data_IF_373274510498
#
_entry.id   IF_373274510498
#
_cell.length_a   1.000
_cell.length_b   1.000
_cell.length_c   1.000
_cell.angle_alpha   90.00
_cell.angle_beta   90.00
_cell.angle_gamma   90.00
#
_symmetry.space_group_name_H-M   'P 1'
#
loop_
_entity.id
_entity.type
_entity.pdbx_description
1 polymer ?
#
# COMPACT_ATOMS: atom_id res chain seq x y z
N UNK A 1 42.62 6.39 -39.79
CA UNK A 1 41.82 8.31 -39.24
C UNK A 1 41.46 8.43 -37.85
N UNK A 2 42.65 8.45 -36.72
CA UNK A 2 41.51 8.41 -35.32
C UNK A 2 40.17 9.78 -35.33
N UNK A 3 39.55 10.02 -35.01
CA UNK A 3 38.50 10.99 -33.93
C UNK A 3 38.55 10.76 -32.56
N UNK A 4 38.81 10.81 -31.37
CA UNK A 4 38.32 10.31 -30.19
C UNK A 4 37.26 10.46 -29.96
N UNK A 5 36.57 9.75 -29.05
CA UNK A 5 35.37 9.63 -28.17
C UNK A 5 35.76 10.28 -26.70
N UNK A 6 35.05 11.29 -26.38
CA UNK A 6 35.24 11.93 -25.34
C UNK A 6 34.76 11.50 -23.76
N UNK A 7 35.76 10.87 -23.14
CA UNK A 7 35.28 9.86 -22.14
C UNK A 7 34.93 10.87 -20.50
N UNK A 8 34.47 11.77 -20.99
CA UNK A 8 34.72 12.97 -19.58
C UNK A 8 33.19 13.59 -19.13
N UNK A 9 31.73 13.00 -20.15
CA UNK A 9 30.25 13.42 -19.51
C UNK A 9 29.76 12.29 -19.07
N UNK A 10 29.62 11.11 -18.74
CA UNK A 10 28.91 10.22 -18.17
C UNK A 10 29.24 9.93 -16.93
N UNK A 11 29.89 11.10 -15.92
CA UNK A 11 29.35 10.95 -14.29
C UNK A 11 28.68 12.46 -14.32
N UNK A 12 27.47 12.71 -14.29
CA UNK A 12 26.94 13.61 -13.32
C UNK A 12 25.64 13.18 -13.42
N UNK A 13 24.65 12.52 -14.22
CA UNK A 13 23.03 12.90 -14.37
C UNK A 13 22.62 11.99 -13.02
N UNK A 14 23.46 10.71 -13.67
CA UNK A 14 22.75 9.40 -12.48
C UNK A 14 22.90 9.77 -11.02
N UNK A 15 24.32 10.09 -10.79
CA UNK A 15 25.14 10.04 -9.60
C UNK A 15 24.46 11.17 -8.35
N UNK A 16 24.13 12.83 -9.40
CA UNK A 16 23.28 13.60 -8.28
C UNK A 16 21.97 13.65 -7.95
N UNK A 17 21.06 12.51 -9.01
CA UNK A 17 19.68 12.48 -8.97
C UNK A 17 19.43 11.11 -7.71
N UNK A 18 20.58 10.70 -7.58
CA UNK A 18 20.74 9.67 -6.03
C UNK A 18 20.63 10.15 -5.11
N UNK A 19 21.39 11.44 -4.95
CA UNK A 19 21.58 12.01 -3.84
C UNK A 19 20.57 12.72 -3.36
N UNK A 20 19.95 13.45 -4.21
CA UNK A 20 18.52 14.14 -4.54
C UNK A 20 17.54 13.44 -3.78
N UNK A 21 17.11 12.28 -3.90
CA UNK A 21 16.25 11.27 -3.67
C UNK A 21 16.58 10.62 -2.29
N UNK A 22 17.89 10.04 -1.82
CA UNK A 22 18.75 9.77 -0.61
C UNK A 22 18.20 11.14 0.80
N UNK A 23 18.55 12.24 0.52
CA UNK A 23 17.98 12.93 1.28
C UNK A 23 16.38 13.40 1.32
N UNK A 24 15.40 13.26 0.56
CA UNK A 24 14.42 13.45 0.37
C UNK A 24 13.93 12.07 1.31
N UNK A 25 14.21 10.62 1.08
CA UNK A 25 13.49 9.76 1.69
C UNK A 25 14.38 10.04 3.19
N UNK A 26 15.36 10.56 3.81
CA UNK A 26 15.66 10.57 4.96
C UNK A 26 14.62 11.99 5.71
N UNK A 27 14.20 12.67 5.21
CA UNK A 27 13.07 13.89 5.42
C UNK A 27 11.92 13.10 5.45
N UNK A 28 11.15 12.07 4.56
CA UNK A 28 10.20 11.47 4.55
C UNK A 28 10.08 10.33 5.66
N UNK A 29 11.03 10.10 6.47
CA UNK A 29 11.14 9.32 7.40
C UNK A 29 10.46 10.18 8.76
N UNK A 30 10.73 11.72 8.81
CA UNK A 30 9.91 12.41 9.74
C UNK A 30 8.04 12.23 9.36
N UNK A 31 7.90 12.03 7.85
CA UNK A 31 6.66 11.96 7.75
C UNK A 31 6.05 10.15 7.42
N UNK A 32 6.63 9.79 8.18
CA UNK A 32 6.51 7.85 7.66
C UNK A 32 5.93 7.64 9.42
N UNK A 33 6.03 8.72 10.37
CA UNK A 33 5.83 8.46 11.45
C UNK A 33 4.38 9.13 11.33
N UNK A 34 3.57 10.02 10.43
CA UNK A 34 2.34 10.13 10.22
C UNK A 34 1.55 9.23 9.58
N UNK A 35 1.53 7.81 8.81
CA UNK A 35 0.94 6.90 8.52
C UNK A 35 0.14 6.10 9.23
N UNK A 36 0.35 6.24 10.43
CA UNK A 36 -0.29 5.24 11.31
C UNK A 36 -0.85 5.68 12.70
N UNK A 37 -2.68 5.51 12.74
CA UNK A 37 -3.59 5.78 13.35
C UNK A 37 -2.73 5.36 14.90
N UNK A 38 -2.95 6.97 16.12
CA UNK A 38 -2.93 6.44 17.07
C UNK A 38 -4.47 5.81 17.61
N UNK A 39 -3.92 4.63 18.20
CA UNK A 39 -5.09 3.76 19.05
C UNK A 39 -5.53 4.29 19.83
N UNK A 40 -6.67 4.92 19.75
CA UNK A 40 -7.75 5.70 20.90
C UNK A 40 -9.38 4.77 20.24
N UNK A 41 -9.37 4.11 21.05
CA UNK A 41 -10.71 3.32 21.04
C UNK A 41 -11.84 4.33 22.18
N UNK A 42 -12.89 4.67 21.82
CA UNK A 42 -13.72 4.78 22.73
C UNK A 42 -14.91 5.70 21.38
N UNK A 43 -16.19 4.64 21.54
CA UNK A 43 -17.48 5.02 21.63
C UNK A 43 -17.79 5.90 21.31
N UNK A 44 -19.37 5.74 19.83
CA UNK A 44 -20.09 6.78 20.09
C UNK A 44 -21.52 6.28 18.89
N UNK A 45 -22.48 5.70 18.74
CA UNK A 45 -23.30 5.26 17.89
C UNK A 45 -24.28 6.71 17.54
N UNK A 46 -25.08 6.47 16.66
CA UNK A 46 -26.75 6.88 16.47
C UNK A 46 -26.43 8.27 15.57
N UNK A 47 -27.09 8.13 13.88
CA UNK A 47 -28.63 8.38 13.27
C UNK A 47 -28.56 9.75 13.07
N UNK A 48 -29.40 10.63 12.25
CA UNK A 48 -30.16 9.82 10.73
C UNK A 48 -30.00 10.99 9.91
N UNK A 49 -30.16 10.46 8.47
CA UNK A 49 -30.84 10.82 7.61
C UNK A 49 -30.90 12.54 7.00
N UNK A 50 -30.76 12.69 5.35
CA UNK A 50 -31.07 13.26 4.64
C UNK A 50 -31.75 13.09 3.15
N UNK A 51 -32.77 12.74 2.53
CA UNK A 51 -32.84 12.63 1.27
C UNK A 51 -32.90 13.83 0.43
N UNK A 52 -32.38 14.04 -1.14
CA UNK A 52 -33.35 13.89 -2.18
C UNK A 52 -33.28 14.04 -3.25
N UNK A 53 -34.07 13.49 -4.28
CA UNK A 53 -33.69 12.78 -5.57
C UNK A 53 -33.54 14.62 -6.69
N UNK A 54 -33.35 14.32 -7.84
CA UNK A 54 -33.36 13.58 -9.40
C UNK A 54 -33.29 14.03 -10.26
N UNK A 55 -32.47 13.70 -11.78
CA UNK A 55 -33.05 13.49 -12.48
C UNK A 55 -31.71 13.09 -14.09
N UNK A 56 -31.39 12.83 -14.96
CA UNK A 56 -31.53 12.81 -16.46
C UNK A 56 -31.24 13.78 -17.06
N UNK A 57 -30.10 13.37 -18.14
CA UNK A 57 -30.56 12.37 -19.43
C UNK A 57 -28.82 12.08 -20.02
N UNK A 58 -28.07 11.26 -20.50
CA UNK A 58 -27.69 10.78 -21.76
C UNK A 58 -26.82 11.68 -22.67
N UNK A 59 -25.60 11.20 -22.77
CA UNK A 59 -25.14 10.27 -23.96
C UNK A 59 -23.01 10.09 -24.38
N UNK A 60 -23.28 8.87 -24.03
CA UNK A 60 -22.00 7.75 -25.23
C UNK A 60 -21.40 9.00 -25.49
N UNK A 61 -19.74 8.34 -25.27
CA UNK A 61 -18.79 7.77 -26.37
C UNK A 61 -16.90 7.52 -25.78
N UNK A 62 -16.90 6.15 -25.91
CA UNK A 62 -15.51 5.61 -25.99
C UNK A 62 -14.57 6.13 -25.35
N UNK A 63 -14.34 4.87 -24.27
CA UNK A 63 -12.81 4.19 -24.77
C UNK A 63 -11.72 4.79 -24.79
N UNK A 64 -10.99 5.24 -24.38
CA UNK A 64 -9.59 5.54 -24.49
C UNK A 64 -8.74 5.61 -22.94
N UNK A 65 -7.84 4.58 -22.55
CA UNK A 65 -6.47 4.44 -22.11
C UNK A 65 -6.35 5.02 -20.72
N UNK A 66 -6.19 4.21 -19.89
CA UNK A 66 -5.15 4.90 -18.26
C UNK A 66 -3.95 5.62 -18.80
N UNK A 67 -4.24 6.31 -17.88
CA UNK A 67 -2.52 7.31 -17.94
C UNK A 67 -3.27 8.91 -17.80
N UNK A 68 -3.99 9.22 -16.86
CA UNK A 68 -4.23 10.70 -16.53
C UNK A 68 -5.11 10.97 -15.30
N UNK A 69 -4.27 10.77 -14.18
CA UNK A 69 -5.53 11.05 -13.05
C UNK A 69 -4.34 12.16 -11.78
N UNK A 70 -3.72 13.03 -12.46
CA UNK A 70 -2.84 14.26 -11.40
C UNK A 70 -3.21 15.14 -12.30
N UNK A 71 -4.27 15.73 -11.43
CA UNK A 71 -4.79 17.06 -12.10
C UNK A 71 -6.22 17.24 -11.14
N UNK A 72 -5.62 17.95 -9.87
CA UNK A 72 -6.33 18.99 -9.41
C UNK A 72 -6.33 18.87 -7.61
N UNK A 73 -4.81 18.66 -6.90
CA UNK A 73 -5.13 18.81 -5.99
C UNK A 73 -4.24 20.01 -5.40
N UNK A 74 -4.88 21.11 -5.50
CA UNK A 74 -4.65 22.35 -4.79
C UNK A 74 -5.86 23.50 -3.76
N UNK A 75 -5.95 23.14 -3.03
CA UNK A 75 -6.45 23.91 -2.30
C UNK A 75 -7.02 23.61 -1.00
N UNK A 76 -6.14 23.97 0.37
CA UNK A 76 -6.79 23.84 1.81
C UNK A 76 -6.01 24.65 2.51
N UNK A 77 -6.24 25.75 2.60
CA UNK A 77 -6.02 27.43 3.12
C UNK A 77 -5.42 27.51 4.33
N UNK A 78 -4.45 27.97 5.02
CA UNK A 78 -3.35 28.26 5.61
C UNK A 78 -4.41 27.92 7.00
N UNK A 79 -4.28 27.47 8.06
CA UNK A 79 -4.57 28.52 9.73
C UNK A 79 -3.17 28.59 10.37
N UNK A 80 -2.75 29.93 10.45
CA UNK A 80 -1.44 30.20 11.61
C UNK A 80 -1.79 30.03 12.44
N UNK A 81 -0.63 29.32 12.91
CA UNK A 81 -0.43 29.00 14.63
C UNK A 81 0.65 29.84 15.51
N UNK A 82 0.49 30.61 16.26
CA UNK A 82 1.18 31.42 16.90
C UNK A 82 2.45 30.69 17.81
N UNK A 83 3.36 31.69 17.91
CA UNK A 83 4.73 31.88 18.64
C UNK A 83 4.78 31.20 19.82
N UNK A 84 5.17 30.18 20.40
CA UNK A 84 6.06 29.28 21.74
C UNK A 84 7.03 29.92 21.95
N UNK A 85 7.16 30.69 22.81
CA UNK A 85 8.56 31.08 23.86
C UNK A 85 9.63 29.99 23.82
N UNK A 86 11.14 30.09 24.11
CA UNK A 86 11.98 29.36 24.52
C UNK A 86 11.85 29.62 26.08
N UNK A 87 11.77 28.77 27.14
CA UNK A 87 12.28 29.01 28.12
C UNK A 87 13.01 27.14 28.62
N UNK A 88 13.89 28.11 29.28
CA UNK A 88 15.65 27.00 29.55
C UNK A 88 15.24 25.66 30.52
N UNK A 89 15.97 24.62 30.44
CA UNK A 89 16.10 23.88 30.98
C UNK A 89 15.58 23.58 33.08
N UNK A 90 15.44 22.25 32.85
CA UNK A 90 15.31 21.93 34.19
C UNK A 90 16.14 20.03 33.93
N UNK A 91 16.83 19.59 34.51
CA UNK A 91 17.52 18.84 34.32
C UNK A 91 16.84 17.30 35.39
N UNK A 92 16.61 16.43 35.20
CA UNK A 92 15.69 15.45 35.94
C UNK A 92 16.26 13.93 35.67
N UNK A 93 17.47 13.61 36.63
CA UNK A 93 17.55 11.88 37.01
C UNK A 93 16.43 11.25 37.41
N UNK A 94 16.09 10.50 36.66
CA UNK A 94 15.37 9.23 37.39
C UNK A 94 14.02 9.21 36.60
N UNK A 95 14.26 7.88 35.80
CA UNK A 95 13.69 6.20 35.84
C UNK A 95 13.86 5.72 34.22
N UNK A 96 14.96 4.61 33.73
CA UNK A 96 14.82 3.47 33.11
C UNK A 96 13.47 3.03 33.15
N UNK A 97 12.06 3.44 32.73
CA UNK A 97 11.39 2.32 32.33
C UNK A 97 11.86 1.38 31.45
N UNK A 98 12.29 0.50 31.81
CA UNK A 98 12.37 -0.29 30.88
C UNK A 98 11.18 -0.99 30.31
N UNK A 99 11.07 -0.17 29.00
CA UNK A 99 9.52 -0.99 28.40
C UNK A 99 9.69 -2.14 27.93
N UNK A 100 8.96 -3.13 28.79
CA UNK A 100 9.23 -5.24 28.16
C UNK A 100 9.23 -4.82 26.87
N UNK A 101 10.05 -5.51 26.32
CA UNK A 101 9.99 -5.74 24.90
C UNK A 101 9.06 -6.47 24.09
N UNK A 102 7.87 -6.09 24.10
CA UNK A 102 6.79 -6.87 23.60
C UNK A 102 7.35 -7.69 22.62
N UNK A 103 6.90 -9.35 22.65
CA UNK A 103 7.54 -10.54 21.88
C UNK A 103 7.16 -9.84 20.55
N UNK A 104 7.96 -9.64 19.55
CA UNK A 104 8.11 -8.70 18.63
C UNK A 104 7.88 -10.46 17.82
N UNK A 105 7.15 -11.02 17.12
CA UNK A 105 6.99 -12.40 16.27
C UNK A 105 7.22 -11.78 14.82
N UNK A 106 6.77 -10.37 14.44
CA UNK A 106 7.03 -10.05 13.02
C UNK A 106 8.53 -10.01 13.17
N UNK A 107 9.56 -10.27 12.08
CA UNK A 107 10.65 -9.77 12.39
C UNK A 107 11.41 -9.60 10.86
N UNK A 108 12.44 -8.81 10.73
CA UNK A 108 12.77 -8.24 9.02
C UNK A 108 13.96 -8.96 9.18
N UNK A 109 14.41 -9.36 7.99
CA UNK A 109 15.37 -10.38 7.07
C UNK A 109 15.89 -10.00 5.81
N UNK A 110 16.99 -8.47 6.06
CA UNK A 110 17.60 -8.34 4.68
C UNK A 110 18.74 -9.27 4.26
N UNK A 111 18.35 -9.68 3.55
CA UNK A 111 19.37 -11.11 2.27
C UNK A 111 20.22 -10.36 1.72
N UNK A 112 21.43 -10.86 1.08
CA UNK A 112 22.27 -10.25 -0.25
C UNK A 112 21.92 -9.84 -1.08
N UNK A 113 22.17 -9.26 -2.02
CA UNK A 113 21.99 -8.18 -2.63
C UNK A 113 23.01 -8.75 -3.64
N UNK A 114 22.47 -8.82 -5.07
CA UNK A 114 23.51 -9.54 -5.93
C UNK A 114 23.46 -8.53 -7.43
N UNK A 115 24.88 -7.62 -7.79
CA UNK A 115 24.66 -5.92 -8.90
C UNK A 115 24.17 -5.17 -8.24
N UNK A 116 25.06 -4.12 -8.90
CA UNK A 116 24.90 -2.63 -8.11
C UNK A 116 23.27 -2.08 -8.46
N UNK A 117 22.58 -2.43 -8.97
CA UNK A 117 21.18 -1.95 -9.01
C UNK A 117 20.23 -2.89 -8.06
N UNK A 118 20.25 -3.74 -7.57
CA UNK A 118 19.73 -4.64 -6.25
C UNK A 118 20.55 -4.38 -4.94
N UNK A 119 21.43 -3.47 -4.98
CA UNK A 119 22.34 -2.85 -3.70
C UNK A 119 22.01 -1.79 -3.60
N UNK A 120 21.37 -1.20 -4.62
CA UNK A 120 20.52 0.12 -4.71
C UNK A 120 19.28 0.13 -4.31
N UNK A 121 18.52 -0.40 -4.72
CA UNK A 121 16.97 -0.70 -3.69
C UNK A 121 17.13 -1.17 -2.44
N UNK A 122 17.85 -2.63 -2.48
CA UNK A 122 18.21 -2.94 -1.04
C UNK A 122 18.31 -1.66 -0.02
N UNK A 123 19.90 -0.81 0.07
CA UNK A 123 20.04 0.42 0.45
C UNK A 123 18.76 1.27 0.58
N UNK A 124 18.16 1.62 -0.77
CA UNK A 124 17.34 2.66 -0.14
C UNK A 124 16.21 2.06 0.66
N UNK A 125 15.50 0.48 0.35
CA UNK A 125 14.53 0.60 1.23
C UNK A 125 14.83 0.36 2.43
N UNK A 126 16.57 -0.41 2.99
CA UNK A 126 16.93 -0.22 4.55
C UNK A 126 16.55 0.98 4.73
N UNK A 127 17.52 2.12 4.35
CA UNK A 127 17.47 3.58 4.47
C UNK A 127 16.11 4.46 4.41
N UNK A 128 15.35 4.03 4.08
CA UNK A 128 14.03 4.57 4.03
C UNK A 128 13.15 3.96 5.55
N UNK A 129 13.60 2.95 6.23
CA UNK A 129 13.30 2.64 7.02
C UNK A 129 11.32 1.48 6.99
N UNK A 130 11.22 1.58 5.76
CA UNK A 130 9.82 1.41 5.37
C UNK A 130 9.36 0.02 5.64
N UNK A 131 9.97 -0.99 5.89
CA UNK A 131 9.73 -2.77 6.13
C UNK A 131 9.89 -2.67 7.97
N UNK A 132 10.29 -1.47 8.24
CA UNK A 132 10.54 -1.70 9.63
C UNK A 132 9.70 -1.13 10.01
N UNK A 133 8.96 0.02 9.63
CA UNK A 133 8.00 1.17 10.05
C UNK A 133 6.34 -0.39 9.83
N UNK A 134 6.03 -0.50 8.61
CA UNK A 134 5.22 -1.77 8.89
C UNK A 134 5.56 -3.01 9.60
N UNK A 135 6.22 -3.50 10.11
CA UNK A 135 6.63 -4.39 10.83
C UNK A 135 6.19 -3.92 12.38
N UNK A 136 6.92 -2.83 12.97
CA UNK A 136 5.95 -2.04 13.95
C UNK A 136 4.62 -2.08 14.18
N UNK A 137 4.40 -1.43 13.19
CA UNK A 137 2.44 -1.08 12.94
C UNK A 137 1.75 -2.47 13.32
N UNK A 138 2.53 -3.99 11.96
CA UNK A 138 1.92 -4.83 12.17
C UNK A 138 2.26 -5.63 13.89
N UNK A 139 3.33 -5.39 14.20
CA UNK A 139 3.74 -5.89 15.44
C UNK A 139 2.81 -5.05 16.61
N UNK A 140 2.49 -4.00 16.57
CA UNK A 140 1.22 -3.13 17.13
C UNK A 140 -0.13 -3.65 17.40
N UNK A 141 -0.36 -4.28 16.06
CA UNK A 141 -2.11 -4.69 16.19
C UNK A 141 -2.03 -5.96 16.05
N UNK A 142 -1.42 -6.73 15.80
CA UNK A 142 -1.65 -8.44 15.50
C UNK A 142 -0.17 -9.39 16.94
N UNK A 143 -0.75 -9.95 17.48
CA UNK A 143 -0.71 -10.91 18.50
C UNK A 143 0.08 -12.54 17.59
N UNK A 144 0.80 -12.45 16.90
CA UNK A 144 1.37 -13.94 16.02
C UNK A 144 1.77 -14.55 17.39
N UNK A 145 1.25 -16.42 17.28
CA UNK A 145 1.98 -16.87 18.56
C UNK A 145 3.51 -17.26 18.23
N UNK A 146 4.16 -17.21 16.82
CA UNK A 146 5.34 -17.86 16.38
C UNK A 146 6.28 -16.61 15.87
N UNK A 147 6.91 -16.78 15.91
CA UNK A 147 8.06 -16.06 14.80
C UNK A 147 7.42 -16.06 13.89
N UNK A 148 7.33 -14.89 12.61
CA UNK A 148 7.17 -14.83 11.38
C UNK A 148 8.20 -13.97 10.81
N UNK A 149 8.95 -14.34 9.86
CA UNK A 149 9.75 -13.45 9.42
C UNK A 149 9.80 -13.03 7.62
N UNK A 150 9.84 -11.44 7.77
CA UNK A 150 9.76 -10.44 6.21
C UNK A 150 11.18 -10.81 5.66
N UNK A 151 11.59 -11.42 4.75
CA UNK A 151 12.71 -11.71 3.61
C UNK A 151 12.97 -10.77 2.63
N UNK A 152 13.79 -9.76 2.71
CA UNK A 152 14.16 -9.43 1.12
C UNK A 152 15.20 -10.14 0.95
N UNK A 153 15.61 -10.55 -0.35
CA UNK A 153 16.41 -11.15 -1.02
C UNK A 153 16.40 -11.64 -2.32
N UNK A 154 17.57 -12.07 -2.93
CA UNK A 154 17.37 -12.01 -4.75
C UNK A 154 16.70 -13.28 -4.62
N UNK A 155 15.95 -13.27 -5.34
CA UNK A 155 15.01 -14.78 -6.00
C UNK A 155 15.46 -15.51 -7.84
N UNK A 156 15.92 -14.49 -8.12
CA UNK A 156 16.20 -14.68 -9.48
C UNK A 156 15.23 -14.42 -10.42
N UNK A 157 13.79 -13.78 -10.01
CA UNK A 157 12.98 -13.77 -10.67
C UNK A 157 11.97 -12.12 -10.35
N UNK A 158 11.02 -11.63 -10.43
CA UNK A 158 9.96 -10.64 -9.86
C UNK A 158 9.28 -11.11 -8.95
N UNK A 159 9.19 -11.42 -7.77
CA UNK A 159 8.06 -12.44 -6.81
C UNK A 159 7.99 -12.09 -5.48
N UNK A 160 7.25 -12.09 -4.71
CA UNK A 160 6.78 -11.99 -3.31
C UNK A 160 6.24 -13.66 -3.02
N UNK A 161 6.16 -14.37 -2.00
CA UNK A 161 5.66 -15.40 -1.69
C UNK A 161 5.46 -15.54 -0.20
N UNK A 162 4.43 -16.08 0.15
CA UNK A 162 4.76 -16.96 1.76
C UNK A 162 5.19 -18.66 1.93
N UNK A 163 6.11 -18.69 2.72
CA UNK A 163 6.22 -20.05 2.99
C UNK A 163 5.75 -20.54 3.95
N UNK A 164 4.89 -21.54 3.93
CA UNK A 164 4.16 -22.15 5.15
C UNK A 164 5.04 -22.84 5.85
N UNK A 165 6.47 -23.41 5.18
CA UNK A 165 7.15 -24.83 5.92
C UNK A 165 8.07 -23.86 7.07
N UNK A 166 9.02 -22.89 6.35
CA UNK A 166 9.04 -21.90 6.55
C UNK A 166 9.01 -21.13 7.82
N UNK A 167 7.81 -20.25 7.71
CA UNK A 167 6.88 -19.43 8.97
C UNK A 167 7.88 -18.16 7.54
N UNK A 168 8.01 -17.97 6.78
CA UNK A 168 8.73 -16.52 6.22
C UNK A 168 8.24 -15.96 4.91
N UNK A 169 7.67 -14.55 4.96
CA UNK A 169 7.01 -13.86 3.50
C UNK A 169 8.12 -13.63 2.67
N UNK A 170 8.57 -13.84 2.13
CA UNK A 170 9.65 -13.34 0.93
C UNK A 170 9.51 -12.70 0.16
N UNK A 171 9.96 -11.45 0.05
CA UNK A 171 9.80 -10.36 -1.54
C UNK A 171 11.17 -10.29 -2.05
N UNK A 172 11.35 -10.45 -3.34
CA UNK A 172 12.43 -10.40 -4.30
C UNK A 172 12.88 -8.73 -4.08
N UNK A 173 13.96 -8.90 -4.44
CA UNK A 173 14.21 -7.78 -4.74
C UNK A 173 14.91 -7.24 -6.33
N UNK A 174 14.03 -7.84 -6.95
CA UNK A 174 13.98 -7.72 -8.45
C UNK A 174 12.04 -7.60 -8.62
N UNK A 175 11.63 -7.91 -7.79
CA UNK A 175 10.11 -6.73 -7.63
C UNK A 175 10.16 -5.55 -6.87
N UNK A 176 10.85 -5.66 -5.91
CA UNK A 176 11.51 -4.25 -5.07
C UNK A 176 11.74 -3.41 -6.64
N UNK A 177 12.93 -3.50 -7.54
CA UNK A 177 12.91 -3.05 -8.57
C UNK A 177 12.61 -2.80 -9.37
N UNK A 178 11.22 -3.25 -10.23
CA UNK A 178 10.06 -3.49 -10.86
C UNK A 178 9.22 -2.34 -10.13
N UNK A 179 9.01 -2.45 -9.18
CA UNK A 179 7.72 -1.43 -8.88
C UNK A 179 8.71 0.33 -8.75
N UNK A 180 10.26 0.07 -8.49
CA UNK A 180 10.55 1.28 -8.60
C UNK A 180 10.43 1.80 -9.66
N UNK A 181 11.11 1.09 -10.95
CA UNK A 181 10.79 1.19 -12.82
C UNK A 181 9.51 1.45 -13.21
N UNK A 182 8.38 1.25 -12.71
CA UNK A 182 7.46 1.51 -12.61
C UNK A 182 6.86 2.68 -12.04
N UNK A 183 7.45 3.22 -10.98
CA UNK A 183 7.24 4.70 -10.41
C UNK A 183 8.36 5.47 -11.57
N UNK A 184 9.03 5.19 -12.03
CA UNK A 184 9.49 6.01 -12.38
C UNK A 184 9.59 6.47 -13.64
N UNK A 185 8.51 5.52 -14.28
CA UNK A 185 7.69 5.78 -15.41
C UNK A 185 6.94 7.07 -15.67
N UNK A 186 6.19 7.43 -14.08
CA UNK A 186 4.97 8.01 -14.25
C UNK A 186 5.59 9.14 -14.13
N UNK A 187 5.85 9.99 -15.09
CA UNK A 187 6.35 11.58 -15.45
C UNK A 187 5.63 12.57 -14.96
N UNK A 188 3.90 12.38 -14.67
CA UNK A 188 3.50 13.85 -13.86
C UNK A 188 3.41 13.67 -12.60
N UNK A 189 4.21 12.79 -11.86
CA UNK A 189 3.63 12.71 -10.52
C UNK A 189 5.88 13.15 -10.17
N UNK A 190 4.98 13.86 -9.01
CA UNK A 190 6.51 14.54 -8.51
C UNK A 190 7.49 13.27 -7.62
N UNK A 191 8.25 13.37 -6.61
CA UNK A 191 9.34 12.53 -5.89
C UNK A 191 8.19 12.15 -4.70
N UNK A 192 7.77 12.89 -4.44
CA UNK A 192 7.02 12.62 -2.90
C UNK A 192 5.72 11.74 -3.56
N UNK A 193 5.37 11.77 -4.14
CA UNK A 193 3.81 11.36 -4.90
C UNK A 193 4.62 9.61 -5.44
N UNK A 194 5.85 9.82 -5.96
CA UNK A 194 5.89 8.64 -6.47
C UNK A 194 6.97 7.92 -5.30
N UNK A 195 7.34 8.33 -4.34
CA UNK A 195 7.60 7.10 -3.39
C UNK A 195 6.09 6.61 -2.66
N UNK A 196 5.38 7.50 -2.45
CA UNK A 196 4.00 7.34 -1.50
C UNK A 196 3.51 6.24 -2.88
N UNK A 197 3.30 5.90 -3.90
CA UNK A 197 3.20 4.64 -4.92
C UNK A 197 4.02 3.71 -4.70
N UNK A 198 5.13 3.99 -4.58
CA UNK A 198 5.76 2.63 -4.50
C UNK A 198 6.03 2.01 -2.61
N UNK A 199 5.50 2.92 -1.75
CA UNK A 199 5.08 2.24 -0.53
C UNK A 199 4.13 1.44 -0.74
N UNK A 200 2.71 2.19 -1.46
CA UNK A 200 1.63 1.79 -1.68
C UNK A 200 1.64 0.27 -2.15
N UNK A 201 2.37 0.47 -3.73
CA UNK A 201 2.98 -1.04 -4.16
C UNK A 201 3.30 -2.15 -3.15
N UNK A 202 4.66 -1.84 -2.02
CA UNK A 202 5.33 -2.64 -1.89
C UNK A 202 4.49 -2.94 -0.67
N UNK A 203 3.41 -2.13 0.11
CA UNK A 203 2.29 -2.48 1.06
C UNK A 203 2.08 -3.43 0.65
N UNK A 204 1.02 -3.21 -0.59
CA UNK A 204 -0.69 -4.36 -0.67
C UNK A 204 0.09 -5.55 -0.96
N UNK A 205 1.78 -5.89 -1.88
CA UNK A 205 1.94 -7.15 -2.23
C UNK A 205 2.23 -7.72 -0.57
N UNK A 206 3.06 -6.68 0.61
CA UNK A 206 3.68 -7.50 1.71
C UNK A 206 2.28 -8.11 2.50
N UNK A 207 1.16 -7.31 2.43
CA UNK A 207 0.18 -7.46 3.21
C UNK A 207 -0.82 -8.69 2.69
N UNK A 208 -0.69 -8.87 1.12
CA UNK A 208 -1.17 -9.62 0.53
C UNK A 208 -0.32 -11.01 1.19
N UNK A 209 0.91 -10.97 0.94
CA UNK A 209 1.80 -12.34 1.36
C UNK A 209 0.81 -12.39 2.88
N UNK A 210 0.99 -11.45 3.87
CA UNK A 210 0.62 -11.84 5.15
C UNK A 210 -0.53 -12.43 5.42
N UNK A 211 -1.62 -11.72 4.06
CA UNK A 211 -2.76 -12.65 4.67
C UNK A 211 -2.86 -14.11 3.96
N UNK A 212 -2.13 -14.95 3.68
CA UNK A 212 -1.74 -16.00 3.68
C UNK A 212 -0.81 -16.69 5.17
N UNK A 213 0.04 -15.72 5.39
CA UNK A 213 0.71 -16.57 6.68
C UNK A 213 -0.54 -16.25 7.86
N UNK A 214 -1.42 -15.16 7.86
CA UNK A 214 -2.04 -14.74 8.81
C UNK A 214 -3.33 -16.36 8.56
N UNK A 215 -3.58 -16.70 7.57
CA UNK A 215 -4.76 -17.63 7.42
C UNK A 215 -4.12 -19.28 7.76
N UNK A 216 -2.94 -20.03 7.62
CA UNK A 216 -1.78 -20.65 7.71
C UNK A 216 -1.69 -20.58 9.04
N UNK A 217 -0.88 -19.46 9.96
CA UNK A 217 -0.73 -19.63 11.39
C UNK A 217 -2.05 -19.55 12.10
N UNK A 218 -3.24 -19.30 11.95
CA UNK A 218 -4.29 -19.12 12.98
C UNK A 218 -4.79 -19.83 12.01
N UNK A 219 -5.05 -20.90 11.20
CA UNK A 219 -5.75 -21.42 10.85
C UNK A 219 -7.11 -21.12 10.49
N UNK A 220 -7.13 -20.40 10.17
CA UNK A 220 -8.75 -19.49 9.52
C UNK A 220 -9.51 -19.90 8.42
N UNK A 221 -10.85 -20.38 8.64
CA UNK A 221 -11.44 -20.67 7.88
C UNK A 221 -11.64 -20.00 6.58
N UNK A 222 -11.21 -20.47 5.76
CA UNK A 222 -11.49 -19.88 4.39
C UNK A 222 -12.76 -20.68 3.16
N UNK A 223 -13.56 -19.87 3.28
CA UNK A 223 -14.48 -21.09 1.88
C UNK A 223 -14.73 -20.29 0.59
N UNK A 224 -13.71 -18.91 0.56
CA UNK A 224 -13.58 -18.17 -0.91
C UNK A 224 -12.59 -19.03 -1.60
N UNK A 225 -12.06 -18.14 -3.06
CA UNK A 225 -10.51 -18.39 -3.61
C UNK A 225 -9.44 -17.85 -2.34
N UNK A 226 -8.58 -18.89 -2.02
CA UNK A 226 -7.06 -18.19 -0.83
C UNK A 226 -7.30 -16.75 -1.16
N UNK A 227 -6.53 -16.23 -2.72
CA UNK A 227 -6.33 -15.12 -2.93
C UNK A 227 -6.81 -13.87 -3.52
N UNK A 228 -8.09 -14.46 -3.38
CA UNK A 228 -9.32 -13.20 -2.98
C UNK A 228 -9.30 -12.81 -1.79
N UNK A 229 -9.44 -13.97 -0.55
CA UNK A 229 -8.98 -13.51 0.71
C UNK A 229 -7.44 -12.67 1.33
N UNK A 230 -6.46 -13.28 0.99
CA UNK A 230 -5.31 -12.50 0.62
C UNK A 230 -5.12 -10.86 0.54
N UNK A 231 -6.12 -10.56 -0.96
CA UNK A 231 -6.47 -9.09 -1.23
C UNK A 231 -7.67 -8.41 -0.23
N UNK A 232 -8.41 -9.42 0.53
CA UNK A 232 -9.56 -9.21 1.23
C UNK A 232 -8.91 -8.24 2.86
N UNK A 233 -8.09 -9.21 3.56
CA UNK A 233 -6.86 -8.91 4.23
C UNK A 233 -5.62 -7.84 4.31
N UNK A 234 -5.61 -7.95 3.06
CA UNK A 234 -4.58 -6.41 2.77
C UNK A 234 -5.44 -5.38 3.06
N UNK A 235 -6.17 -5.55 2.03
CA UNK A 235 -7.66 -3.96 1.92
C UNK A 235 -7.92 -3.76 3.41
N UNK A 236 -8.21 -4.51 3.96
CA UNK A 236 -9.10 -4.64 5.42
C UNK A 236 -7.94 -4.00 6.47
N UNK A 237 -6.65 -4.67 6.39
CA UNK A 237 -5.67 -3.96 7.01
C UNK A 237 -5.49 -2.46 6.98
N UNK A 238 -5.21 -1.82 5.20
CA UNK A 238 -5.04 -0.72 5.28
C UNK A 238 -5.74 -0.05 5.74
N UNK A 239 -7.57 -0.27 4.81
CA UNK A 239 -8.58 0.65 5.03
C UNK A 239 -8.67 1.11 6.66
N UNK A 240 -8.41 -0.19 7.37
CA UNK A 240 -8.93 -0.12 9.28
C UNK A 240 -7.42 0.20 9.65
N UNK A 241 -6.26 0.08 9.45
CA UNK A 241 -5.05 0.65 10.46
C UNK A 241 -4.28 1.36 10.01
N UNK A 242 -4.04 1.44 8.54
CA UNK A 242 -3.02 2.50 7.81
C UNK A 242 -3.76 4.55 7.74
N UNK A 243 -3.37 4.81 8.03
CA UNK A 243 -3.24 6.83 7.25
C UNK A 243 -3.83 7.25 8.81
N UNK A 244 -3.31 8.45 8.83
CA UNK A 244 -4.00 9.40 9.59
C UNK A 244 -5.72 9.73 9.46
N UNK A 245 -5.92 9.65 8.37
CA UNK A 245 -7.60 9.40 8.21
C UNK A 245 -7.77 8.45 6.60
N UNK A 246 -8.97 7.84 6.94
CA UNK A 246 -9.70 7.12 5.92
C UNK A 246 -9.11 7.69 3.87
N UNK A 247 -9.35 9.28 4.01
CA UNK A 247 -8.51 9.19 2.19
C UNK A 247 -7.15 8.64 2.04
N UNK A 248 -6.56 8.59 3.27
CA UNK A 248 -4.72 8.27 3.00
C UNK A 248 -5.02 7.01 2.69
N UNK A 249 -5.66 6.34 3.48
CA UNK A 249 -6.08 4.60 3.72
C UNK A 249 -6.51 4.27 2.45
N UNK A 250 -7.68 4.77 1.83
CA UNK A 250 -8.31 4.13 0.53
C UNK A 250 -7.36 5.23 -0.89
N UNK A 251 -6.76 6.37 -0.47
CA UNK A 251 -5.88 6.52 -1.66
C UNK A 251 -4.45 5.34 -1.52
N UNK A 252 -4.22 5.23 -0.92
CA UNK A 252 -2.86 3.82 -0.58
C UNK A 252 -3.39 2.88 -1.86
N UNK A 253 -4.81 2.34 -0.61
CA UNK A 253 -5.84 1.12 -1.89
C UNK A 253 -5.58 1.05 -3.00
N UNK A 254 -6.26 2.18 -3.68
CA UNK A 254 -6.64 2.26 -4.89
C UNK A 254 -5.66 2.82 -6.04
N UNK A 255 -4.68 3.29 -5.36
CA UNK A 255 -2.74 3.45 -6.37
C UNK A 255 -1.97 1.97 -5.91
N UNK A 256 -2.48 1.33 -5.26
CA UNK A 256 -1.51 0.07 -5.36
C UNK A 256 -2.30 -1.37 -6.12
N UNK A 257 -3.61 -1.12 -5.85
CA UNK A 257 -4.79 -1.78 -7.30
C UNK A 257 -4.43 -1.13 -8.53
N UNK A 258 -3.91 -0.12 -9.44
CA UNK A 258 -4.01 -0.03 -10.41
C UNK A 258 -3.01 -0.83 -11.15
N UNK A 259 -1.65 -1.37 -10.50
CA UNK A 259 -1.36 -1.94 -10.99
C UNK A 259 -1.41 -3.25 -11.66
N UNK A 260 -2.95 -3.96 -10.93
CA UNK A 260 -3.27 -4.73 -11.76
C UNK A 260 -3.92 -4.55 -13.59
N UNK A 261 -4.07 -3.45 -13.74
CA UNK A 261 -4.40 -3.26 -14.45
C UNK A 261 -3.31 -2.10 -15.45
N UNK A 262 -2.23 -2.64 -15.27
CA UNK A 262 -1.50 -1.28 -15.93
C UNK A 262 -0.55 -1.84 -16.83
N UNK A 263 -0.73 -2.72 -17.06
CA UNK A 263 -0.22 -3.87 -17.93
C UNK A 263 -1.55 -4.77 -18.90
N UNK A 264 -2.97 -4.60 -18.76
CA UNK A 264 -3.91 -4.61 -18.92
C UNK A 264 -4.22 -3.80 -20.91
N UNK A 265 -3.88 -4.53 -21.63
CA UNK A 265 -5.00 -3.87 -22.80
C UNK A 265 -5.77 -5.38 -23.18
N UNK A 266 -6.64 -4.67 -23.35
CA UNK A 266 -8.28 -5.40 -23.82
C UNK A 266 -8.40 -5.35 -25.13
N UNK A 267 -7.21 -4.76 -26.37
CA UNK A 267 -7.52 -4.90 -27.47
C UNK A 267 -6.36 -5.59 -27.82
N UNK A 268 -5.53 -6.12 -27.32
CA UNK A 268 -4.31 -7.17 -27.13
C UNK A 268 -4.78 -8.39 -27.04
N UNK A 269 -5.57 -8.02 -25.43
CA UNK A 269 -6.14 -9.58 -24.34
C UNK A 269 -6.75 -10.61 -25.79
N UNK A 270 -6.24 -11.83 -25.80
CA UNK A 270 -6.68 -13.04 -26.09
C UNK A 270 -6.94 -14.13 -24.81
N UNK A 271 -8.23 -15.09 -25.26
CA UNK A 271 -8.54 -15.43 -24.48
C UNK A 271 -7.74 -16.85 -24.22
N UNK A 272 -6.94 -17.01 -24.70
CA UNK A 272 -5.77 -18.16 -24.62
C UNK A 272 -4.79 -17.61 -23.27
N UNK A 273 -4.36 -16.22 -23.38
CA UNK A 273 -3.64 -15.58 -22.17
C UNK A 273 -4.46 -15.68 -20.53
N UNK A 274 -5.54 -15.43 -20.93
CA UNK A 274 -6.72 -15.27 -19.68
C UNK A 274 -6.71 -16.63 -18.70
N UNK A 275 -5.94 -17.06 -17.47
CA UNK A 275 -5.71 -18.14 -16.45
C UNK A 275 -7.05 -17.99 -16.17
N UNK A 276 -8.45 -18.79 -16.35
CA UNK A 276 -9.28 -18.93 -15.90
C UNK A 276 -9.67 -19.99 -14.90
N UNK A 277 -8.74 -21.04 -15.16
CA UNK A 277 -8.45 -22.28 -14.04
C UNK A 277 -7.34 -22.05 -13.26
N UNK A 278 -6.70 -20.36 -13.18
CA UNK A 278 -5.76 -20.12 -12.24
C UNK A 278 -6.55 -20.32 -10.74
N UNK A 279 -5.67 -20.27 -9.84
CA UNK A 279 -5.75 -20.34 -8.36
C UNK A 279 -6.31 -18.54 -7.88
N UNK A 280 -6.32 -17.83 -8.50
CA UNK A 280 -6.05 -16.37 -8.59
C UNK A 280 -7.34 -15.80 -9.34
N UNK A 281 -8.39 -14.84 -8.99
CA UNK A 281 -8.99 -13.99 -9.86
C UNK A 281 -8.09 -13.12 -10.91
N UNK A 282 -8.90 -13.28 -12.34
CA UNK A 282 -8.06 -12.46 -13.25
C UNK A 282 -7.74 -10.78 -12.35
N UNK A 283 -6.63 -10.43 -13.25
CA UNK A 283 -6.13 -9.34 -12.41
C UNK A 283 -7.08 -7.97 -12.58
N UNK A 284 -7.63 -8.12 -13.00
CA UNK A 284 -8.73 -7.06 -13.99
C UNK A 284 -9.94 -7.07 -12.72
N UNK A 285 -10.20 -8.27 -12.79
CA UNK A 285 -11.44 -8.36 -11.81
C UNK A 285 -11.03 -8.18 -10.37
N UNK A 286 -9.63 -8.57 -10.04
CA UNK A 286 -9.00 -8.40 -8.31
C UNK A 286 -9.13 -6.49 -8.25
N UNK A 287 -8.49 -5.67 -9.37
CA UNK A 287 -8.58 -4.17 -9.36
C UNK A 287 -10.26 -3.74 -9.16
N UNK A 288 -11.13 -4.18 -9.76
CA UNK A 288 -12.57 -3.81 -9.66
C UNK A 288 -13.10 -4.09 -8.04
N UNK A 289 -12.63 -5.34 -7.73
CA UNK A 289 -12.77 -6.13 -6.27
C UNK A 289 -12.42 -4.72 -5.26
N UNK A 290 -11.10 -4.42 -5.34
CA UNK A 290 -10.66 -3.54 -4.64
C UNK A 290 -11.04 -2.46 -4.70
N UNK A 291 -11.21 -1.59 -5.78
CA UNK A 291 -12.30 -0.08 -5.84
C UNK A 291 -13.40 -0.30 -5.01
N UNK A 292 -14.57 -1.63 -5.66
CA UNK A 292 -16.07 -1.73 -4.57
C UNK A 292 -15.49 -1.61 -3.06
N UNK A 293 -14.50 -2.07 -2.69
CA UNK A 293 -14.26 -2.19 -1.13
C UNK A 293 -13.59 -0.96 -0.57
N UNK A 294 -12.81 -0.44 -1.50
CA UNK A 294 -12.38 1.25 -0.79
C UNK A 294 -13.95 2.13 -1.16
N UNK A 295 -14.89 2.10 -2.26
CA UNK A 295 -15.82 2.36 -2.07
C UNK A 295 -16.91 2.53 -1.01
N UNK A 296 -16.98 1.07 -0.80
CA UNK A 296 -17.56 0.68 0.31
C UNK A 296 -17.61 0.79 1.92
N UNK A 297 -16.30 1.17 2.09
CA UNK A 297 -16.02 1.94 3.13
C UNK A 297 -15.86 3.01 3.18
N UNK A 298 -15.46 3.85 2.34
CA UNK A 298 -15.24 5.05 2.14
C UNK A 298 -15.57 5.87 1.04
N UNK A 299 -17.00 6.12 0.21
CA UNK A 299 -17.23 6.69 -1.52
C UNK A 299 -17.35 7.96 -1.52
N UNK A 300 -16.57 8.84 -0.38
CA UNK A 300 -16.41 10.01 -1.09
C UNK A 300 -14.45 10.47 -0.95
N UNK A 301 -13.83 9.14 -0.08
CA UNK A 301 -12.54 9.14 -0.45
C UNK A 301 -12.13 8.56 -1.71
N UNK A 302 -12.87 7.24 -2.04
CA UNK A 302 -12.73 6.72 -3.26
C UNK A 302 -12.98 7.09 -4.48
N UNK A 303 -13.76 8.20 -4.63
CA UNK A 303 -14.26 8.62 -5.74
C UNK A 303 -12.90 10.44 -5.52
N UNK A 304 -12.51 10.87 -5.14
CA UNK A 304 -11.69 11.59 -4.59
C UNK A 304 -10.27 10.78 -4.80
N UNK A 305 -9.56 9.82 -4.68
CA UNK A 305 -8.11 8.85 -5.01
C UNK A 305 -8.89 8.85 -5.96
N UNK A 306 -9.78 7.73 -7.11
CA UNK A 306 -10.00 8.07 -8.39
C UNK A 306 -9.63 9.15 -9.43
N UNK A 307 -10.57 10.34 -8.55
CA UNK A 307 -10.76 11.60 -9.39
C UNK A 307 -11.36 11.41 -10.77
N UNK A 308 -12.57 10.14 -10.65
CA UNK A 308 -13.66 10.22 -11.87
C UNK A 308 -14.76 9.88 -11.04
N UNK A 309 -15.79 9.86 -11.91
CA UNK A 309 -17.22 8.98 -10.90
C UNK A 309 -17.14 7.30 -10.69
N UNK A 310 -17.64 7.20 -9.81
CA UNK A 310 -17.50 5.57 -9.92
C UNK A 310 -18.14 4.71 -10.75
N UNK A 311 -19.26 5.62 -11.11
CA UNK A 311 -20.05 4.85 -12.92
C UNK A 311 -19.22 4.47 -13.63
N UNK A 312 -17.78 4.66 -13.52
CA UNK A 312 -17.23 4.84 -14.65
C UNK A 312 -16.14 3.43 -14.59
N UNK A 313 -16.11 3.10 -13.30
CA UNK A 313 -15.59 1.93 -12.76
C UNK A 313 -16.28 0.14 -12.41
N UNK A 314 -17.32 1.16 -11.60
CA UNK A 314 -18.59 -0.01 -11.26
C UNK A 314 -19.49 0.15 -11.60
N UNK A 315 -20.36 -0.95 -12.14
CA UNK A 315 -22.01 -1.42 -12.29
C UNK A 315 -22.69 -0.81 -11.72
N UNK A 316 -23.62 -0.48 -11.38
CA UNK A 316 -25.10 0.20 -10.48
C UNK A 316 -25.20 -0.86 -9.55
N UNK A 317 -25.12 -2.12 -9.95
CA UNK A 317 -25.45 -3.45 -8.72
C UNK A 317 -23.98 -3.61 -8.12
N UNK A 318 -22.86 -3.08 -8.54
CA UNK A 318 -21.76 -3.38 -7.30
C UNK A 318 -21.86 -1.87 -6.66
N UNK A 319 -22.32 -0.83 -7.08
CA UNK A 319 -22.47 0.16 -6.51
C UNK A 319 -23.36 0.33 -5.26
N UNK A 320 -24.59 -0.29 -5.72
CA UNK A 320 -24.99 -0.81 -4.90
C UNK A 320 -25.38 -1.39 -3.61
N UNK A 321 -24.09 -2.60 -4.17
CA UNK A 321 -23.41 -3.82 -2.70
C UNK A 321 -21.72 -3.20 -1.99
N UNK A 322 -21.23 -2.33 -2.81
CA UNK A 322 -20.43 -2.35 -1.89
C UNK A 322 -19.95 -2.26 -0.37
N UNK A 323 -21.19 -1.23 0.20
CA UNK A 323 -20.86 -1.24 1.50
C UNK A 323 -21.09 -2.02 2.08
N UNK A 324 -22.24 -3.02 1.24
CA UNK A 324 -22.61 -4.56 2.09
C UNK A 324 -21.38 -5.21 1.92
N UNK A 325 -20.74 -5.17 1.21
CA UNK A 325 -19.47 -6.09 0.90
C UNK A 325 -18.21 -6.04 2.10
N UNK A 326 -18.08 -4.56 1.91
CA UNK A 326 -17.26 -4.36 2.83
C UNK A 326 -17.36 -4.68 4.26
N UNK A 327 -18.61 -4.43 5.16
CA UNK A 327 -19.11 -4.53 6.23
C UNK A 327 -19.15 -5.75 6.08
N UNK A 328 -19.26 -6.55 5.26
CA UNK A 328 -19.15 -8.71 5.68
C UNK A 328 -17.43 -8.49 5.69
N UNK A 329 -16.42 -7.89 4.58
CA UNK A 329 -14.91 -8.05 4.89
C UNK A 329 -14.67 -7.70 6.83
N UNK A 330 -15.32 -6.58 7.29
CA UNK A 330 -14.80 -6.01 8.25
C UNK A 330 -15.28 -6.88 9.15
N UNK A 331 -16.89 -6.98 9.54
CA UNK A 331 -17.24 -8.07 10.40
C UNK A 331 -16.24 -9.63 10.49
N UNK A 332 -15.90 -10.01 9.12
CA UNK A 332 -15.39 -11.17 8.94
C UNK A 332 -14.11 -11.63 10.03
N UNK A 333 -13.37 -10.20 9.34
CA UNK A 333 -12.16 -10.31 9.84
C UNK A 333 -11.94 -9.93 11.22
N UNK A 334 -12.81 -8.87 11.51
CA UNK A 334 -12.97 -8.84 13.24
C UNK A 334 -13.53 -9.69 14.48
N UNK A 335 -14.10 -10.67 13.64
CA UNK A 335 -14.40 -12.08 14.09
C UNK A 335 -13.33 -13.24 13.92
N UNK A 336 -13.00 -13.33 13.08
CA UNK A 336 -11.59 -14.08 12.76
C UNK A 336 -10.23 -13.97 13.75
N UNK A 337 -10.20 -12.60 13.45
CA UNK A 337 -8.79 -12.40 14.20
C UNK A 337 -9.11 -11.59 15.66
N UNK A 338 -10.17 -11.74 16.44
CA UNK A 338 -10.77 -11.16 17.54
C UNK A 338 -9.51 -11.44 18.19
N UNK A 339 -9.37 -12.83 18.63
CA UNK A 339 -8.12 -13.51 19.35
C UNK A 339 -6.91 -12.73 19.32
N UNK A 340 -6.19 -12.41 18.22
CA UNK A 340 -4.74 -12.26 17.44
C UNK A 340 -4.60 -11.18 17.23
N UNK A 341 -5.80 -10.16 17.62
CA UNK A 341 -5.86 -8.62 17.93
C UNK A 341 -5.01 -7.83 19.33
N UNK A 342 -4.27 -6.45 19.34
CA UNK A 342 -3.63 -6.50 20.71
C UNK A 342 -5.07 -5.04 21.46
#
# INVERSE_FOLDING_TARGET
>A
MKRPRNKAAERSATGLFMEDFMKFLFTASAAVVIFFQPCFLLAGMLDTAGLTEATTEAEIARARGVGRFAADRSSAAAVKAPPVESTQGHAHHGKCCAFKLVKCNLVIVYGKADGKDHEAVKNQVRDSAIFETLVEHLNFFIELPSELKLRLAMLGEENAYYDPEKKEIIISYELLKYFSDLVDLQKDMNADEKAELFVDLVFFVTLHELGHALIDIFDLPVTGKEEDVADQIASWIILKTFGDDDHRAVLSLVNASEWFVAEFDASALKVEDLEFAGSHSLDPQRFYNVIAWAYGFNPDAAVAALGADIGEFLTDERIESAAVEFDRIDRSFAVLLKKYLK
#
